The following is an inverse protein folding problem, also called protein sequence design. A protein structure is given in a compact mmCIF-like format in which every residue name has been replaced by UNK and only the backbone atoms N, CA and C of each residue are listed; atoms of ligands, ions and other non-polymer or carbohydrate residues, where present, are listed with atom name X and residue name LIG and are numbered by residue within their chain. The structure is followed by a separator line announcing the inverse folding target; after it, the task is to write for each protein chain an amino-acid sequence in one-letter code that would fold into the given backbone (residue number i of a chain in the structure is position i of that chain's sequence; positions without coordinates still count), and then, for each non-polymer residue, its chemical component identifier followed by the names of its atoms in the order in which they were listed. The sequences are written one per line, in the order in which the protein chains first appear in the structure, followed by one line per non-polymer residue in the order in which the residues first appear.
data_IF_012261204098
#
_entry.id   IF_012261204098
#
_cell.length_a   1.000
_cell.length_b   1.000
_cell.length_c   1.000
_cell.angle_alpha   90.00
_cell.angle_beta   90.00
_cell.angle_gamma   90.00
#
_symmetry.space_group_name_H-M   'P 1'
#
loop_
_entity.id
_entity.type
_entity.pdbx_description
1 polymer ?
#
# COMPACT_ATOMS: atom_id res chain seq x y z
N UNK A 1 -5.56 5.99 -26.65
CA UNK A 1 -5.14 5.01 -25.82
C UNK A 1 -4.45 5.53 -24.45
N UNK A 2 -4.90 5.49 -23.35
CA UNK A 2 -4.67 5.68 -21.78
C UNK A 2 -3.34 5.53 -21.36
N UNK A 3 -2.04 6.38 -22.12
CA UNK A 3 -0.76 7.04 -21.82
C UNK A 3 -0.11 6.91 -20.68
N UNK A 4 -0.32 8.58 -20.35
CA UNK A 4 -0.07 9.26 -19.36
C UNK A 4 -0.46 9.34 -17.83
N UNK A 5 0.07 9.63 -16.90
CA UNK A 5 -0.71 9.41 -15.46
C UNK A 5 -2.03 10.55 -15.40
N UNK A 6 -1.81 11.84 -16.16
CA UNK A 6 -2.76 12.80 -16.74
C UNK A 6 -3.91 12.08 -17.41
N UNK A 7 -3.64 10.57 -18.58
CA UNK A 7 -4.75 10.84 -19.34
C UNK A 7 -5.14 9.70 -18.31
N UNK A 8 -4.53 8.58 -17.20
CA UNK A 8 -5.48 7.88 -16.24
C UNK A 8 -6.35 8.60 -15.88
N UNK A 9 -5.87 9.79 -15.00
CA UNK A 9 -6.51 10.64 -13.73
C UNK A 9 -8.03 10.80 -14.19
N UNK A 10 -8.07 11.68 -15.49
CA UNK A 10 -9.14 11.99 -16.77
C UNK A 10 -10.03 10.71 -16.69
N UNK A 11 -9.61 9.62 -17.23
CA UNK A 11 -10.44 8.60 -18.06
C UNK A 11 -11.32 7.64 -16.53
N UNK A 12 -10.74 8.15 -15.08
CA UNK A 12 -11.03 8.15 -14.14
C UNK A 12 -12.52 9.03 -13.23
N UNK A 13 -11.87 9.85 -14.20
CA UNK A 13 -12.84 11.27 -13.37
C UNK A 13 -13.87 10.88 -14.55
N UNK A 14 -13.90 10.81 -15.60
CA UNK A 14 -14.87 10.74 -17.03
C UNK A 14 -15.99 9.60 -16.70
N UNK A 15 -15.47 8.27 -16.23
CA UNK A 15 -16.17 6.98 -15.81
C UNK A 15 -16.68 7.26 -14.62
N UNK A 16 -16.53 8.35 -13.73
CA UNK A 16 -17.04 8.27 -12.22
C UNK A 16 -15.85 7.33 -11.31
N UNK A 17 -15.20 6.47 -11.67
CA UNK A 17 -14.40 6.14 -10.47
C UNK A 17 -14.20 6.08 -9.02
N UNK A 18 -14.38 5.24 -8.05
CA UNK A 18 -14.59 6.10 -6.55
C UNK A 18 -13.04 5.11 -6.23
N UNK A 19 -12.94 3.99 -6.75
CA UNK A 19 -11.48 3.25 -6.52
C UNK A 19 -10.81 3.02 -7.73
N UNK A 20 -9.24 3.16 -7.20
CA UNK A 20 -8.43 2.61 -8.21
C UNK A 20 -7.65 1.49 -7.17
N UNK A 21 -7.40 0.52 -8.15
CA UNK A 21 -6.94 -0.86 -8.23
C UNK A 21 -5.32 -0.88 -8.64
N UNK A 22 -4.10 -0.66 -7.70
CA UNK A 22 -2.92 -0.76 -8.32
C UNK A 22 -2.79 -2.64 -8.35
N UNK A 23 -1.95 -2.81 -9.42
CA UNK A 23 -1.66 -4.38 -9.31
C UNK A 23 -0.38 -4.18 -9.76
N UNK A 24 0.44 -5.75 -8.95
CA UNK A 24 1.44 -5.45 -9.19
C UNK A 24 1.71 -7.28 -9.32
N UNK A 25 3.06 -7.74 -9.75
CA UNK A 25 3.88 -9.24 -9.20
C UNK A 25 4.38 -9.82 -8.43
N UNK A 26 4.41 -10.37 -7.38
CA UNK A 26 4.99 -10.55 -6.48
C UNK A 26 6.46 -11.68 -7.25
N UNK A 27 7.49 -11.93 -6.37
CA UNK A 27 8.51 -12.70 -7.00
C UNK A 27 8.53 -14.07 -7.19
N UNK A 28 7.32 -14.87 -7.11
CA UNK A 28 7.28 -15.85 -7.04
C UNK A 28 5.58 -16.01 -8.29
N UNK A 29 5.06 -15.05 -8.62
CA UNK A 29 4.40 -14.51 -10.47
C UNK A 29 3.05 -14.65 -9.88
N UNK A 30 2.84 -14.54 -8.27
CA UNK A 30 1.23 -13.99 -7.84
C UNK A 30 0.52 -12.64 -8.23
N UNK A 31 -0.16 -12.53 -8.82
CA UNK A 31 -1.18 -11.22 -9.08
C UNK A 31 -1.75 -10.92 -7.52
N UNK A 32 -0.69 -9.85 -7.12
CA UNK A 32 -1.43 -8.84 -6.14
C UNK A 32 -2.02 -7.57 -6.52
N UNK A 33 -3.02 -7.20 -6.11
CA UNK A 33 -3.01 -5.60 -5.82
C UNK A 33 -4.08 -5.17 -4.30
N UNK A 34 -3.72 -4.03 -4.36
CA UNK A 34 -4.58 -2.56 -3.20
C UNK A 34 -5.71 -1.60 -3.92
N UNK A 35 -6.32 -1.41 -3.28
CA UNK A 35 -7.24 -1.00 -3.82
C UNK A 35 -7.03 0.66 -2.73
N UNK A 36 -7.22 1.53 -3.46
CA UNK A 36 -7.30 3.18 -2.82
C UNK A 36 -8.11 4.37 -3.46
N UNK A 37 -8.82 4.97 -2.45
CA UNK A 37 -9.71 5.94 -3.09
C UNK A 37 -9.52 6.58 -3.95
N UNK A 38 -9.90 7.42 -5.13
CA UNK A 38 -9.51 7.73 -6.82
C UNK A 38 -9.09 9.09 -5.78
N UNK A 39 -9.23 9.71 -4.75
CA UNK A 39 -8.76 11.00 -4.56
C UNK A 39 -6.97 10.67 -4.01
N UNK A 40 -6.29 9.81 -3.61
CA UNK A 40 -5.19 9.10 -2.95
C UNK A 40 -4.12 9.45 -3.96
N UNK A 41 -4.51 8.96 -5.11
CA UNK A 41 -3.52 8.82 -6.28
C UNK A 41 -3.87 10.67 -6.96
N UNK A 42 -1.96 11.23 -7.38
CA UNK A 42 -2.42 12.05 -7.88
C UNK A 42 -1.05 12.40 -9.09
N UNK A 43 -1.31 13.29 -10.21
CA UNK A 43 0.08 12.81 -10.83
C UNK A 43 1.21 12.70 -10.10
N UNK A 44 1.71 13.27 -9.56
CA UNK A 44 3.05 12.72 -8.69
C UNK A 44 3.32 11.78 -8.07
N UNK A 45 2.03 10.29 -8.00
CA UNK A 45 2.24 9.04 -7.46
C UNK A 45 2.56 7.83 -8.42
N UNK A 46 2.63 8.86 -9.90
CA UNK A 46 3.33 7.72 -10.52
C UNK A 46 4.53 7.82 -10.55
N UNK A 47 5.21 8.85 -10.19
CA UNK A 47 6.67 9.30 -10.01
C UNK A 47 7.46 9.20 -8.68
N UNK A 48 6.41 9.16 -7.60
CA UNK A 48 6.50 9.23 -6.10
C UNK A 48 6.17 8.06 -5.41
N UNK A 49 6.83 7.13 -4.56
CA UNK A 49 6.70 6.11 -4.03
C UNK A 49 5.22 5.89 -3.46
N UNK A 50 4.39 5.03 -3.72
CA UNK A 50 3.55 4.63 -2.90
C UNK A 50 3.92 3.51 -2.04
N UNK A 51 3.75 4.10 -0.63
CA UNK A 51 3.98 2.92 0.30
C UNK A 51 2.62 2.15 0.80
N UNK A 52 3.18 0.76 0.98
CA UNK A 52 2.34 -0.36 1.25
C UNK A 52 3.22 -1.07 2.46
N UNK A 53 2.63 -2.60 3.34
CA UNK A 53 3.12 -3.22 3.80
C UNK A 53 3.41 -4.28 3.34
N UNK A 54 4.88 -4.21 2.65
CA UNK A 54 5.33 -5.62 2.33
C UNK A 54 5.92 -6.94 2.93
N UNK A 55 5.61 -6.78 4.44
CA UNK A 55 5.56 -7.84 5.72
C UNK A 55 4.39 -8.93 5.21
N UNK A 56 3.81 -8.87 4.51
CA UNK A 56 2.64 -9.60 4.00
C UNK A 56 3.05 -10.53 2.97
N UNK A 57 3.74 -10.27 2.04
CA UNK A 57 4.24 -10.81 0.98
C UNK A 57 5.98 -11.25 0.78
N UNK A 58 5.37 -12.93 0.72
CA UNK A 58 6.50 -13.98 0.76
C UNK A 58 7.80 -13.10 0.15
N UNK A 59 8.88 -13.14 0.91
CA UNK A 59 10.23 -12.88 0.79
C UNK A 59 10.55 -11.37 0.35
N UNK A 60 9.63 -10.70 0.44
CA UNK A 60 9.83 -9.04 0.55
C UNK A 60 10.00 -8.73 1.85
N UNK A 61 9.42 -8.30 2.54
CA UNK A 61 10.00 -8.16 4.24
C UNK A 61 9.79 -8.71 5.05
N UNK A 62 10.12 -8.81 6.09
CA UNK A 62 10.15 -9.27 7.30
C UNK A 62 8.88 -8.50 8.64
N UNK A 63 8.17 -8.98 9.14
CA UNK A 63 7.48 -8.54 10.23
C UNK A 63 8.53 -8.16 11.39
N UNK A 64 8.94 -6.93 11.47
CA UNK A 64 9.44 -6.28 12.79
C UNK A 64 8.54 -5.52 13.61
N UNK A 65 8.54 -6.67 14.89
CA UNK A 65 7.48 -6.24 16.22
C UNK A 65 8.64 -5.54 17.24
N UNK A 66 8.42 -4.51 17.58
CA UNK A 66 9.43 -3.77 18.58
C UNK A 66 8.56 -4.16 19.62
N UNK A 67 8.90 -5.11 21.03
CA UNK A 67 8.41 -4.85 22.07
C UNK A 67 8.65 -3.35 22.72
N UNK A 68 7.31 -2.32 22.92
CA UNK A 68 7.36 -1.68 23.81
C UNK A 68 8.17 -2.15 24.89
N UNK A 69 8.82 -1.61 25.32
CA UNK A 69 9.56 -2.00 27.06
C UNK A 69 8.64 -1.47 28.13
N UNK A 70 7.93 -2.42 28.50
CA UNK A 70 7.33 -1.93 29.43
C UNK A 70 7.71 -2.42 31.11
N UNK A 71 7.76 -0.71 31.05
CA UNK A 71 7.93 -0.16 32.33
C UNK A 71 6.91 0.05 32.82
N UNK A 72 6.01 -1.41 33.79
CA UNK A 72 5.53 -1.70 34.69
C UNK A 72 6.31 -2.38 35.77
N UNK A 73 6.70 -2.47 36.88
CA UNK A 73 6.94 -3.17 37.79
C UNK A 73 5.93 -4.20 38.24
N UNK A 74 6.47 -5.40 37.53
CA UNK A 74 5.59 -6.40 38.07
C UNK A 74 6.00 -6.60 39.66
N UNK A 75 4.71 -5.93 40.05
CA UNK A 75 4.83 -6.05 41.83
C UNK A 75 4.18 -7.38 42.23
N UNK A 76 5.44 -8.77 41.87
CA UNK A 76 4.96 -9.76 42.58
C UNK A 76 5.19 -9.89 44.19
N UNK A 77 4.31 -9.29 44.63
CA UNK A 77 3.94 -9.07 46.08
C UNK A 77 2.41 -9.84 46.19
N UNK A 78 3.08 -11.33 46.02
CA UNK A 78 2.28 -12.24 46.53
C UNK A 78 2.75 -13.52 47.00
#
# INVERSE_FOLDING_TARGET
MVQTAQDVMSFAKEHGAQMVSLRFIDFIGRWRHFTVPRHKPHEGTFEEDLNFDGSSIKGWLEIRLRPHPMEYPLDFDL
#
